data_IF_455373927141
#
_entry.id   IF_455373927141
#
_cell.length_a   1.000
_cell.length_b   1.000
_cell.length_c   1.000
_cell.angle_alpha   90.00
_cell.angle_beta   90.00
_cell.angle_gamma   90.00
#
_symmetry.space_group_name_H-M   'P 1'
#
loop_
_entity.id
_entity.type
_entity.pdbx_description
1 polymer ?
#
# COMPACT_ATOMS: atom_id res chain seq x y z
N UNK A 1 -7.60 0.26 22.83
CA UNK A 1 -7.92 -1.23 22.96
C UNK A 1 -8.27 -1.59 21.50
N UNK A 2 -7.73 -2.27 20.99
CA UNK A 2 -7.60 -3.03 19.39
C UNK A 2 -9.07 -4.03 19.43
N UNK A 3 -9.76 -3.41 18.18
CA UNK A 3 -10.67 -4.50 17.70
C UNK A 3 -10.22 -5.91 16.95
N UNK A 4 -9.75 -5.38 16.68
CA UNK A 4 -9.19 -6.68 15.36
C UNK A 4 -7.87 -6.89 15.33
N UNK A 5 -7.50 -8.00 15.18
CA UNK A 5 -5.97 -8.71 15.31
C UNK A 5 -5.13 -8.46 13.78
N UNK A 6 -5.78 -8.54 13.08
CA UNK A 6 -4.98 -8.22 11.25
C UNK A 6 -6.04 -6.71 10.51
N UNK A 7 -5.18 -6.07 10.37
CA UNK A 7 -5.93 -4.77 9.45
C UNK A 7 -5.12 -5.18 8.19
N UNK A 8 -5.92 -4.53 6.90
CA UNK A 8 -5.77 -4.23 5.82
C UNK A 8 -5.84 -3.05 4.89
N UNK A 9 -5.09 -2.66 4.78
CA UNK A 9 -4.91 -1.01 3.86
C UNK A 9 -4.74 -1.21 2.27
N UNK A 10 -5.12 -0.94 1.25
CA UNK A 10 -5.25 -1.31 0.01
C UNK A 10 -4.67 -0.09 -1.19
N UNK A 11 -3.71 0.49 -1.36
CA UNK A 11 -4.07 1.77 -2.32
C UNK A 11 -2.95 1.99 -3.76
N UNK A 12 -3.18 2.69 -4.69
CA UNK A 12 -1.89 3.80 -5.07
C UNK A 12 -0.42 3.81 -3.99
N UNK A 13 -0.67 5.11 -3.30
CA UNK A 13 0.21 5.61 -2.44
C UNK A 13 1.07 6.60 -3.44
N UNK A 14 0.61 6.77 -4.57
CA UNK A 14 1.35 7.80 -5.61
C UNK A 14 1.03 8.93 -5.89
N UNK A 15 1.32 10.25 -5.00
CA UNK A 15 1.58 9.91 -3.73
C UNK A 15 1.04 9.69 -2.73
N UNK A 16 1.87 9.29 -1.23
CA UNK A 16 0.66 9.51 -0.04
C UNK A 16 0.94 10.62 0.38
N UNK A 17 -0.55 10.88 0.63
CA UNK A 17 -1.46 12.13 1.07
C UNK A 17 -2.28 11.77 2.42
N UNK A 18 -2.84 13.16 2.99
CA UNK A 18 -3.63 13.26 4.06
C UNK A 18 -4.29 11.98 4.19
N UNK A 19 -5.47 11.76 2.93
CA UNK A 19 -6.64 10.80 3.17
C UNK A 19 -5.92 9.49 3.81
N UNK A 20 -5.03 9.26 2.69
CA UNK A 20 -4.12 7.66 2.93
C UNK A 20 -3.80 7.95 4.61
N UNK A 21 -3.34 8.90 5.01
CA UNK A 21 -2.36 8.79 6.29
C UNK A 21 -3.69 8.73 7.00
N UNK A 22 -4.81 9.62 6.91
CA UNK A 22 -5.67 9.02 8.02
C UNK A 22 -6.39 7.62 7.95
N UNK A 23 -6.60 7.36 6.80
CA UNK A 23 -6.74 5.28 6.53
C UNK A 23 -5.63 4.78 7.63
N UNK A 24 -4.58 4.85 7.29
CA UNK A 24 -3.68 4.15 8.02
C UNK A 24 -3.95 4.44 9.70
N UNK A 25 -4.37 5.67 9.67
CA UNK A 25 -3.98 5.48 11.37
C UNK A 25 -5.14 5.35 11.76
N UNK A 26 -6.73 4.82 11.06
CA UNK A 26 -7.49 4.79 11.53
C UNK A 26 -7.50 3.02 11.58
N UNK A 27 -6.91 2.53 11.05
CA UNK A 27 -6.76 0.86 11.00
C UNK A 27 -5.31 1.28 11.92
N UNK A 28 -4.56 1.16 12.56
CA UNK A 28 -3.47 0.74 13.26
C UNK A 28 -4.15 1.50 14.65
N UNK A 29 -5.19 2.09 14.90
CA UNK A 29 -6.03 2.10 16.24
C UNK A 29 -6.83 1.41 16.60
N UNK A 30 -7.50 0.07 15.42
CA UNK A 30 -8.36 -1.10 15.73
C UNK A 30 -7.42 -2.16 15.02
N UNK A 31 -6.60 -2.04 14.83
CA UNK A 31 -5.70 -3.21 14.52
C UNK A 31 -4.86 -3.82 15.45
N UNK A 32 -4.28 -4.87 15.64
CA UNK A 32 -2.83 -4.62 16.46
C UNK A 32 -1.74 -4.95 15.46
N UNK A 33 -2.07 -5.50 13.92
CA UNK A 33 -1.15 -5.93 13.04
C UNK A 33 -1.67 -5.18 12.21
N UNK A 34 -0.84 -4.15 11.04
CA UNK A 34 -1.40 -3.45 9.73
C UNK A 34 -0.38 -3.78 8.63
N UNK A 35 -1.07 -3.94 7.57
CA UNK A 35 -0.20 -4.38 6.33
C UNK A 35 -0.76 -3.36 5.10
N UNK A 36 -0.10 -3.28 4.67
CA UNK A 36 -0.37 -1.83 3.33
C UNK A 36 -0.15 -2.32 2.24
N UNK A 37 -0.70 -2.61 1.20
CA UNK A 37 -0.51 -3.09 0.24
C UNK A 37 -0.71 -1.70 -0.86
N UNK A 38 0.32 -1.68 -1.94
CA UNK A 38 0.63 -0.40 -2.44
C UNK A 38 0.64 -1.30 -4.17
N UNK A 39 0.05 -0.77 -4.93
CA UNK A 39 0.16 -1.50 -6.54
C UNK A 39 -0.86 -0.28 -6.96
N UNK A 40 0.37 -0.10 -8.80
CA UNK A 40 -0.01 0.68 -9.53
C UNK A 40 0.11 0.14 -10.52
N UNK A 41 -0.56 0.30 -12.06
CA UNK A 41 -0.70 -0.36 -13.32
C UNK A 41 -1.29 0.78 -13.92
N UNK A 42 -0.69 1.11 -15.21
CA UNK A 42 1.01 1.01 -15.29
C UNK A 42 1.62 2.08 -14.29
N UNK A 43 2.99 1.37 -14.08
CA UNK A 43 3.85 2.04 -13.13
C UNK A 43 3.63 3.62 -13.61
N UNK A 44 3.68 4.76 -12.14
CA UNK A 44 3.46 5.93 -12.27
C UNK A 44 5.29 6.67 -12.21
N UNK A 45 5.31 7.48 -13.68
CA UNK A 45 6.93 7.64 -13.60
C UNK A 45 7.07 8.50 -12.16
N UNK A 46 8.52 8.53 -11.46
CA UNK A 46 8.12 9.13 -10.24
C UNK A 46 7.79 8.61 -9.06
N UNK A 47 6.70 7.81 -9.02
CA UNK A 47 6.26 7.01 -8.32
C UNK A 47 6.84 5.29 -8.17
N UNK A 48 7.71 5.25 -8.60
CA UNK A 48 7.84 3.89 -8.68
C UNK A 48 8.44 2.98 -7.31
N UNK A 49 7.84 1.42 -7.96
CA UNK A 49 7.20 0.42 -6.36
C UNK A 49 8.71 0.73 -5.04
N UNK A 50 9.82 1.26 -5.33
CA UNK A 50 11.07 1.62 -4.70
C UNK A 50 10.63 2.92 -3.79
N UNK A 51 10.48 3.62 -4.83
CA UNK A 51 9.77 5.14 -3.69
C UNK A 51 8.67 4.76 -3.02
N UNK A 52 7.69 4.70 -3.46
CA UNK A 52 6.48 3.90 -3.05
C UNK A 52 6.48 3.66 -1.43
N UNK A 53 7.56 1.67 -1.90
CA UNK A 53 7.95 1.31 -0.19
C UNK A 53 8.94 2.40 1.15
N UNK A 54 9.96 2.71 0.42
CA UNK A 54 10.79 3.85 1.09
C UNK A 54 9.58 5.15 2.10
N UNK A 55 8.55 5.79 1.12
CA UNK A 55 8.07 6.41 1.96
C UNK A 55 7.18 5.52 2.66
N UNK A 56 6.58 4.57 2.70
CA UNK A 56 5.85 4.21 3.37
C UNK A 56 6.55 3.39 4.83
N UNK A 57 7.50 3.15 4.54
CA UNK A 57 8.41 2.43 5.55
C UNK A 57 8.88 3.64 6.61
N UNK A 58 9.31 4.69 5.94
CA UNK A 58 9.82 5.96 6.57
C UNK A 58 8.66 6.21 7.56
N UNK A 59 7.35 6.19 6.56
CA UNK A 59 6.22 6.82 7.49
C UNK A 59 5.21 6.19 8.62
N UNK A 60 5.32 4.56 8.16
CA UNK A 60 4.57 4.00 8.90
C UNK A 60 5.40 2.57 9.01
N UNK A 61 6.36 2.51 10.15
CA UNK A 61 7.51 1.95 9.95
C UNK A 61 6.94 0.49 10.96
N UNK A 62 5.95 0.82 11.49
CA UNK A 62 5.09 -0.51 12.09
C UNK A 62 4.20 -1.04 11.42
N UNK A 63 3.96 -0.93 10.43
CA UNK A 63 3.07 -1.87 9.39
C UNK A 63 4.00 -2.63 9.14
N UNK A 64 3.51 -3.38 8.62
CA UNK A 64 3.75 -4.07 7.05
C UNK A 64 3.89 -3.63 6.03
N UNK A 65 4.63 -3.85 4.95
CA UNK A 65 4.77 -3.40 3.51
C UNK A 65 4.44 -4.32 2.84
N UNK A 66 3.75 -3.82 1.79
CA UNK A 66 3.57 -5.15 0.30
C UNK A 66 3.43 -3.94 -0.83
N UNK A 67 4.50 -3.88 -1.79
CA UNK A 67 4.64 -2.59 -2.68
C UNK A 67 4.62 -3.84 -3.43
N UNK A 68 3.34 -3.89 -4.48
CA UNK A 68 3.19 -4.81 -5.92
C UNK A 68 3.80 -3.68 -7.14
N UNK A 69 4.35 -4.73 -8.29
CA UNK A 69 4.61 -4.33 -9.40
C UNK A 69 4.00 -5.21 -10.46
N UNK A 70 3.85 -5.16 -11.60
CA UNK A 70 3.45 -5.78 -12.52
C UNK A 70 4.40 -7.17 -12.93
N UNK A 71 6.22 -7.00 -12.26
CA UNK A 71 6.96 -7.45 -12.17
C UNK A 71 7.15 -8.50 -11.21
N UNK A 72 6.75 -8.24 -9.91
CA UNK A 72 6.55 -9.08 -9.00
C UNK A 72 5.21 -9.73 -8.72
N UNK A 73 4.58 -9.47 -9.62
CA UNK A 73 3.23 -10.39 -10.02
C UNK A 73 3.53 -11.57 -10.43
N UNK A 74 4.29 -11.31 -11.81
CA UNK A 74 4.33 -12.12 -12.87
C UNK A 74 5.52 -13.08 -12.59
N UNK A 75 6.58 -13.03 -11.12
CA UNK A 75 7.89 -13.70 -10.64
C UNK A 75 6.96 -14.82 -9.85
N UNK A 76 5.40 -14.38 -9.53
CA UNK A 76 4.89 -15.48 -8.38
C UNK A 76 3.36 -16.18 -8.87
N UNK A 77 4.11 -15.71 -10.65
CA UNK A 77 2.54 -16.54 -11.39
C UNK A 77 1.33 -16.08 -11.43
N UNK A 78 1.03 -14.94 -11.03
CA UNK A 78 0.24 -14.19 -10.90
C UNK A 78 -0.48 -12.99 -11.88
N UNK A 79 -1.67 -13.14 -12.12
CA UNK A 79 -2.25 -12.33 -13.19
C UNK A 79 -2.02 -10.76 -12.71
N UNK A 80 -1.71 -9.80 -13.35
CA UNK A 80 -1.62 -8.40 -12.72
C UNK A 80 -3.45 -8.47 -12.61
N UNK A 81 -3.78 -7.28 -11.78
CA UNK A 81 -4.95 -6.64 -11.51
C UNK A 81 -5.67 -5.57 -12.49
N UNK A 82 -6.63 -5.29 -12.75
CA UNK A 82 -6.94 -4.42 -13.74
C UNK A 82 -5.87 -2.63 -13.49
N UNK A 83 -6.02 -2.23 -14.73
CA UNK A 83 -5.58 -0.93 -14.88
C UNK A 83 -6.03 -0.18 -13.64
N UNK A 84 -5.18 0.71 -13.35
CA UNK A 84 -5.62 2.41 -12.45
C UNK A 84 -6.95 3.06 -13.29
N UNK A 85 -8.20 2.82 -12.62
CA UNK A 85 -9.42 3.53 -13.19
C UNK A 85 -10.08 4.60 -12.31
N UNK A 86 -9.37 4.55 -11.06
CA UNK A 86 -10.10 5.73 -10.19
C UNK A 86 -8.80 6.26 -9.36
N UNK A 87 -8.91 6.96 -8.60
CA UNK A 87 -8.32 7.89 -8.02
C UNK A 87 -8.13 7.29 -6.65
N UNK A 88 -7.08 6.74 -6.03
CA UNK A 88 -6.95 6.75 -4.62
C UNK A 88 -6.98 7.64 -3.47
#
# INVERSE_FOLDING_TARGET
MTLYANGLVVGKFAPLHAGHEALINTALEQCETVCIISYSSPEIRGYEPEKRLNWLTTRFPQCRHLVLSPHVLAAYGLAPPPPNDADD
#
